data_IF_439759177556
#
_entry.id   IF_439759177556
#
_cell.length_a   1.000
_cell.length_b   1.000
_cell.length_c   1.000
_cell.angle_alpha   90.00
_cell.angle_beta   90.00
_cell.angle_gamma   90.00
#
_symmetry.space_group_name_H-M   'P 1'
#
loop_
_entity.id
_entity.type
_entity.pdbx_description
1 polymer ?
#
# COMPACT_ATOMS: atom_id res chain seq x y z
N UNK A 1 -0.78 -49.18 21.93
CA UNK A 1 -0.24 -49.82 20.63
C UNK A 1 -1.02 -48.61 19.61
N UNK A 2 -0.73 -48.08 18.71
CA UNK A 2 1.40 -47.88 18.20
C UNK A 2 0.39 -46.71 17.13
N UNK A 3 0.69 -45.62 17.50
CA UNK A 3 0.54 -44.21 16.80
C UNK A 3 1.71 -43.77 16.06
N UNK A 4 2.32 -44.84 15.19
CA UNK A 4 3.53 -44.61 14.57
C UNK A 4 3.44 -44.40 13.33
N UNK A 5 2.45 -44.06 12.17
CA UNK A 5 2.32 -44.48 10.73
C UNK A 5 2.07 -43.15 9.95
N UNK A 6 1.69 -41.63 11.29
CA UNK A 6 1.50 -41.13 10.36
C UNK A 6 2.73 -39.71 10.26
N UNK A 7 3.64 -40.04 10.65
CA UNK A 7 5.27 -39.23 11.31
C UNK A 7 5.71 -39.41 9.35
N UNK A 8 5.78 -40.50 8.60
CA UNK A 8 6.66 -41.14 7.77
C UNK A 8 6.15 -40.47 6.07
N UNK A 9 5.00 -39.82 6.37
CA UNK A 9 4.50 -39.80 4.43
C UNK A 9 4.56 -38.00 4.21
N UNK A 10 4.58 -37.43 5.68
CA UNK A 10 4.72 -36.12 5.29
C UNK A 10 6.16 -35.37 4.33
N UNK A 11 7.23 -36.32 4.34
CA UNK A 11 8.12 -35.95 3.66
C UNK A 11 8.13 -36.05 2.11
N UNK A 12 7.22 -36.53 1.37
CA UNK A 12 6.93 -37.03 -0.22
C UNK A 12 5.64 -36.85 -0.38
N UNK A 13 4.75 -35.85 0.04
CA UNK A 13 4.15 -35.07 -0.17
C UNK A 13 4.24 -33.62 -0.35
N UNK A 14 5.20 -33.02 0.28
CA UNK A 14 6.33 -31.77 0.19
C UNK A 14 7.11 -32.12 -1.15
N UNK A 15 7.40 -33.10 -1.55
CA UNK A 15 8.31 -33.41 -2.89
C UNK A 15 7.54 -33.38 -4.14
N UNK A 16 6.32 -33.62 -4.10
CA UNK A 16 5.29 -33.56 -4.98
C UNK A 16 4.67 -32.58 -5.88
N UNK A 17 4.92 -31.19 -4.35
CA UNK A 17 4.78 -29.65 -4.82
C UNK A 17 5.20 -28.90 -5.72
N UNK A 18 6.70 -29.16 -5.39
CA UNK A 18 7.66 -28.15 -5.78
C UNK A 18 7.47 -28.35 -7.49
N UNK A 19 7.28 -29.35 -8.04
CA UNK A 19 7.39 -29.51 -9.49
C UNK A 19 5.82 -28.93 -10.44
N UNK A 20 5.51 -28.48 -9.77
CA UNK A 20 4.50 -27.63 -10.41
C UNK A 20 3.99 -26.19 -10.87
N UNK A 21 5.36 -25.36 -10.32
CA UNK A 21 5.52 -24.39 -9.96
C UNK A 21 6.13 -23.37 -11.34
N UNK A 22 6.74 -24.17 -12.17
CA UNK A 22 7.18 -24.09 -13.57
C UNK A 22 6.05 -22.96 -14.36
N UNK A 23 5.32 -22.54 -13.50
CA UNK A 23 4.58 -20.89 -14.45
C UNK A 23 5.58 -20.82 -15.25
N UNK A 24 5.33 -20.11 -16.82
CA UNK A 24 6.08 -19.33 -17.48
C UNK A 24 5.77 -18.08 -16.74
N UNK A 25 7.07 -17.77 -16.50
CA UNK A 25 6.98 -16.36 -15.82
C UNK A 25 7.42 -15.80 -17.22
N UNK A 26 6.12 -14.85 -18.11
CA UNK A 26 6.56 -13.95 -19.28
C UNK A 26 7.65 -12.86 -18.67
N UNK A 27 8.55 -13.09 -18.37
CA UNK A 27 9.31 -11.88 -17.91
C UNK A 27 8.92 -10.99 -19.29
N UNK A 28 8.11 -9.81 -19.33
CA UNK A 28 7.30 -8.90 -19.76
C UNK A 28 8.66 -8.15 -19.90
N UNK A 29 9.89 -7.39 -21.15
CA UNK A 29 10.58 -7.01 -21.06
C UNK A 29 10.33 -5.58 -20.50
N UNK A 30 10.80 -5.37 -19.12
CA UNK A 30 9.99 -4.23 -18.68
C UNK A 30 11.02 -3.22 -19.46
N UNK A 31 10.14 -1.82 -19.87
CA UNK A 31 10.67 -0.81 -20.89
C UNK A 31 11.34 0.36 -19.89
N UNK A 32 12.00 -0.44 -18.97
CA UNK A 32 12.78 0.60 -18.08
C UNK A 32 13.44 1.76 -18.37
N UNK A 33 13.08 2.16 -19.82
CA UNK A 33 13.56 3.20 -20.40
C UNK A 33 12.52 4.23 -20.15
N UNK A 34 11.06 4.20 -19.58
CA UNK A 34 10.49 4.85 -19.06
C UNK A 34 10.88 5.34 -17.66
N UNK A 35 10.72 7.04 -17.63
CA UNK A 35 11.26 7.66 -16.27
C UNK A 35 10.13 7.19 -15.47
N UNK A 36 10.05 7.23 -14.63
CA UNK A 36 9.17 6.47 -13.25
C UNK A 36 8.35 7.59 -13.88
N UNK A 37 6.73 7.18 -13.07
CA UNK A 37 5.63 8.70 -13.35
C UNK A 37 5.94 9.63 -12.26
N UNK A 38 5.81 10.91 -12.64
CA UNK A 38 6.38 11.80 -11.20
C UNK A 38 5.81 11.29 -10.48
N UNK A 39 4.35 11.02 -10.31
CA UNK A 39 3.60 10.77 -9.21
C UNK A 39 4.76 10.11 -8.27
N UNK A 40 5.51 9.14 -8.49
CA UNK A 40 6.00 8.22 -6.99
C UNK A 40 6.93 8.81 -6.07
N UNK A 41 7.52 10.24 -6.66
CA UNK A 41 8.68 11.34 -6.20
C UNK A 41 7.37 12.27 -5.26
N UNK A 42 6.27 12.26 -5.58
CA UNK A 42 5.61 13.62 -4.77
C UNK A 42 4.87 13.12 -3.89
N UNK A 43 5.64 13.51 -2.52
CA UNK A 43 4.80 13.36 -1.45
C UNK A 43 3.51 14.17 -1.01
N UNK A 44 2.43 13.14 -0.66
CA UNK A 44 1.39 13.94 0.20
C UNK A 44 1.49 15.11 0.93
N UNK A 45 1.97 16.43 -0.01
CA UNK A 45 2.63 17.56 0.66
C UNK A 45 1.37 18.11 2.12
N UNK A 46 0.61 17.69 2.38
CA UNK A 46 -0.49 18.48 3.39
C UNK A 46 -1.30 16.76 3.89
N UNK A 47 -1.33 17.24 5.42
CA UNK A 47 -2.18 15.97 5.97
C UNK A 47 -3.40 15.75 5.68
N UNK A 48 -4.05 16.53 4.88
CA UNK A 48 -5.37 16.81 4.47
C UNK A 48 -5.20 15.85 3.14
N UNK A 49 -4.46 16.19 2.50
CA UNK A 49 -4.11 15.14 1.39
C UNK A 49 -3.35 13.93 1.27
N UNK A 50 -3.22 13.29 2.66
CA UNK A 50 -2.64 12.03 2.65
C UNK A 50 -4.10 11.52 3.62
N UNK A 51 -4.87 12.20 4.18
CA UNK A 51 -6.04 11.86 4.84
C UNK A 51 -7.20 11.47 3.38
N UNK A 52 -7.22 11.90 2.18
CA UNK A 52 -8.22 12.10 0.93
C UNK A 52 -7.10 10.72 0.52
N UNK A 53 -5.98 10.67 -0.07
CA UNK A 53 -5.35 9.31 -0.03
C UNK A 53 -5.65 8.09 0.77
N UNK A 54 -5.16 7.83 1.78
CA UNK A 54 -5.72 6.68 2.71
C UNK A 54 -7.33 6.54 3.03
N UNK A 55 -8.25 7.72 2.80
CA UNK A 55 -9.66 7.08 2.46
C UNK A 55 -9.65 6.36 1.35
N UNK A 56 -9.17 6.67 0.06
CA UNK A 56 -9.71 6.09 -1.25
C UNK A 56 -8.95 4.99 -1.01
N UNK A 57 -8.46 4.52 -0.35
CA UNK A 57 -7.23 3.17 -0.65
C UNK A 57 -7.85 2.30 0.38
N UNK A 58 -8.64 3.01 1.37
CA UNK A 58 -9.73 2.04 2.27
C UNK A 58 -11.07 1.77 1.91
N UNK A 59 -11.20 2.76 0.52
CA UNK A 59 -12.03 2.90 -0.16
C UNK A 59 -12.13 1.22 -1.54
N UNK A 60 -11.16 1.54 -1.88
CA UNK A 60 -10.73 0.39 -3.10
C UNK A 60 -10.48 -0.74 -2.44
N UNK A 61 -9.87 -1.02 -1.25
CA UNK A 61 -9.45 -2.12 -0.38
C UNK A 61 -10.66 -2.81 -0.25
N UNK A 62 -11.75 -1.84 0.80
CA UNK A 62 -13.36 -2.49 0.79
C UNK A 62 -13.75 -3.48 -0.28
N UNK A 63 -13.92 -2.73 -1.75
CA UNK A 63 -14.58 -2.09 -2.74
C UNK A 63 -13.75 -3.94 -3.09
N UNK A 64 -12.60 -4.63 -3.10
CA UNK A 64 -11.90 -5.76 -3.44
C UNK A 64 -12.70 -6.32 -2.19
N UNK A 65 -12.51 -6.62 -1.12
CA UNK A 65 -12.71 -7.21 -0.13
C UNK A 65 -14.61 -7.61 -0.81
N UNK A 66 -15.37 -6.71 -1.12
CA UNK A 66 -16.64 -7.23 -1.28
C UNK A 66 -16.94 -8.28 -2.65
N UNK A 67 -15.70 -7.48 -3.26
CA UNK A 67 -15.91 -8.41 -4.56
C UNK A 67 -15.50 -9.83 -4.14
N UNK A 68 -14.21 -10.27 -3.59
CA UNK A 68 -14.09 -11.67 -3.18
C UNK A 68 -15.47 -11.80 -2.62
N UNK A 69 -16.26 -11.69 -1.19
CA UNK A 69 -17.40 -11.96 -1.12
C UNK A 69 -18.24 -12.66 -1.59
N UNK A 70 -18.19 -11.76 -3.09
CA UNK A 70 -19.21 -12.58 -4.11
C UNK A 70 -19.06 -14.29 -4.03
N UNK A 71 -17.87 -14.61 -4.07
CA UNK A 71 -17.44 -16.00 -4.66
C UNK A 71 -17.82 -16.92 -3.60
N UNK A 72 -18.15 -16.03 -2.51
CA UNK A 72 -18.85 -17.16 -0.89
C UNK A 72 -20.55 -17.13 -1.63
N UNK A 73 -20.81 -18.40 -0.42
CA UNK A 73 -22.26 -18.49 -0.52
C UNK A 73 -22.80 -18.44 0.95
N UNK A 74 -24.13 -17.92 1.28
CA UNK A 74 -24.94 -18.18 2.31
C UNK A 74 -24.46 -17.48 3.77
N UNK A 75 -24.26 -18.24 4.27
CA UNK A 75 -23.47 -17.67 6.21
C UNK A 75 -22.07 -17.17 5.72
N UNK A 76 -21.39 -18.14 5.04
CA UNK A 76 -20.13 -17.40 4.53
C UNK A 76 -19.68 -16.10 4.11
N UNK A 77 -20.56 -15.94 2.83
CA UNK A 77 -20.42 -14.77 2.23
C UNK A 77 -21.16 -13.10 3.20
N UNK A 78 -22.15 -13.63 4.22
CA UNK A 78 -22.19 -12.69 5.23
C UNK A 78 -21.30 -12.96 6.05
N UNK A 79 -20.70 -13.34 6.90
CA UNK A 79 -19.43 -13.42 7.31
C UNK A 79 -18.57 -12.80 6.79
N UNK A 80 -18.33 -12.69 5.38
CA UNK A 80 -16.84 -12.22 5.00
C UNK A 80 -17.37 -10.78 4.82
N UNK A 81 -18.67 -10.59 4.43
CA UNK A 81 -19.40 -9.15 4.48
C UNK A 81 -19.27 -8.03 5.61
N UNK A 82 -19.42 -8.81 6.61
CA UNK A 82 -19.16 -8.20 7.80
C UNK A 82 -18.06 -7.67 8.35
N UNK A 83 -16.84 -8.61 8.31
CA UNK A 83 -15.58 -8.43 8.00
C UNK A 83 -14.89 -7.55 7.27
N UNK A 84 -15.26 -7.36 6.12
CA UNK A 84 -14.73 -6.33 5.25
C UNK A 84 -15.52 -4.99 5.72
N UNK A 85 -16.53 -5.01 6.00
CA UNK A 85 -17.46 -3.74 6.32
C UNK A 85 -16.58 -3.44 7.91
N UNK A 86 -16.30 -4.14 9.19
CA UNK A 86 -15.29 -4.20 10.31
C UNK A 86 -13.93 -3.50 9.52
N UNK A 87 -12.73 -4.38 8.83
CA UNK A 87 -11.70 -3.95 8.36
C UNK A 87 -11.93 -2.27 7.76
N UNK A 88 -13.10 -2.18 7.06
CA UNK A 88 -12.86 -0.57 6.46
C UNK A 88 -13.25 0.28 7.71
N UNK A 89 -13.46 -0.15 8.54
CA UNK A 89 -13.95 1.35 9.54
C UNK A 89 -12.35 1.35 10.33
N UNK A 90 -11.55 -0.07 10.84
CA UNK A 90 -10.63 0.33 11.22
C UNK A 90 -9.65 0.66 10.71
N UNK A 91 -9.72 0.74 9.11
CA UNK A 91 -8.49 1.61 8.31
C UNK A 91 -8.86 2.58 8.40
N UNK A 92 -10.17 3.28 8.50
CA UNK A 92 -11.06 4.71 8.32
C UNK A 92 -10.26 5.33 9.65
N UNK A 93 -10.22 4.76 10.62
CA UNK A 93 -9.85 4.80 12.16
C UNK A 93 -8.30 5.32 12.17
N UNK A 94 -7.88 4.38 11.93
CA UNK A 94 -6.58 4.33 11.11
C UNK A 94 -5.81 5.67 10.82
N UNK A 95 -6.63 5.96 9.44
CA UNK A 95 -6.50 6.96 8.52
C UNK A 95 -6.82 8.48 9.53
N UNK A 96 -7.71 8.88 9.88
CA UNK A 96 -7.73 9.83 11.44
C UNK A 96 -6.79 9.88 11.89
N UNK A 97 -6.02 8.65 12.69
CA UNK A 97 -5.08 8.82 13.89
C UNK A 97 -3.79 9.13 12.89
N UNK A 98 -3.33 8.96 12.03
CA UNK A 98 -2.53 9.48 10.90
C UNK A 98 -2.39 10.84 10.68
N UNK A 99 -3.66 11.63 10.23
CA UNK A 99 -4.08 12.55 10.17
C UNK A 99 -3.25 13.29 11.23
N UNK A 100 -3.98 13.04 12.55
CA UNK A 100 -4.02 13.52 13.55
C UNK A 100 -1.93 13.73 14.13
N UNK A 101 -2.04 12.28 14.03
CA UNK A 101 -0.55 12.83 14.32
C UNK A 101 0.28 13.53 13.72
N UNK A 102 0.07 13.46 12.07
CA UNK A 102 0.74 14.32 11.23
C UNK A 102 0.56 15.74 11.91
N UNK A 103 -1.11 16.23 11.99
CA UNK A 103 -1.26 17.83 12.42
C UNK A 103 -0.41 18.14 13.87
N UNK A 104 -0.21 16.89 14.46
CA UNK A 104 0.54 17.54 15.83
C UNK A 104 1.99 17.65 15.91
N UNK A 105 2.26 16.55 15.12
CA UNK A 105 4.13 16.73 14.50
C UNK A 105 4.54 17.68 13.43
N UNK A 106 3.39 18.65 13.10
CA UNK A 106 3.52 20.02 12.37
C UNK A 106 3.56 20.86 13.17
N UNK A 107 5.19 21.24 13.44
CA UNK A 107 5.52 22.89 14.06
C UNK A 107 5.09 23.92 12.69
N UNK A 108 4.49 24.84 13.01
CA UNK A 108 3.63 26.24 12.76
C UNK A 108 4.85 26.26 11.43
N UNK A 109 5.02 25.83 10.03
CA UNK A 109 5.92 26.46 8.96
C UNK A 109 5.54 27.76 8.96
N UNK A 110 6.79 28.24 9.60
CA UNK A 110 6.47 29.93 9.24
C UNK A 110 6.97 29.80 8.02
N UNK A 111 6.63 30.57 7.22
CA UNK A 111 6.67 31.54 5.74
C UNK A 111 8.06 31.29 5.47
N UNK A 112 9.06 30.54 5.45
CA UNK A 112 10.69 30.38 5.10
C UNK A 112 10.39 32.04 3.90
N UNK A 113 10.96 32.91 4.40
CA UNK A 113 10.44 34.13 3.23
C UNK A 113 11.81 34.02 2.16
N UNK A 114 11.54 33.29 1.35
CA UNK A 114 12.49 32.87 -0.01
C UNK A 114 13.79 34.21 0.59
N UNK A 115 14.60 33.23 0.68
CA UNK A 115 16.10 34.46 0.41
C UNK A 115 16.53 35.08 -0.72
N UNK A 116 16.60 36.44 -0.69
CA UNK A 116 16.79 36.91 -1.76
C UNK A 116 18.19 36.89 -2.10
N UNK A 117 18.47 36.35 -3.03
CA UNK A 117 19.88 36.00 -3.73
C UNK A 117 20.03 37.10 -4.64
N UNK A 118 21.13 37.92 -4.11
CA UNK A 118 21.86 38.70 -4.38
C UNK A 118 22.95 38.00 -5.68
N UNK A 119 22.44 38.40 -6.84
CA UNK A 119 23.18 38.37 -7.77
C UNK A 119 24.19 39.50 -7.84
N UNK A 120 25.15 39.61 -7.23
CA UNK A 120 26.47 40.25 -7.28
C UNK A 120 26.83 40.53 -8.95
N UNK A 121 26.33 40.85 -9.75
CA UNK A 121 27.52 41.23 -11.33
C UNK A 121 28.60 41.91 -10.80
N UNK A 122 29.68 41.32 -10.79
CA UNK A 122 30.86 42.16 -11.00
C UNK A 122 30.99 42.45 -12.62
N UNK A 123 30.78 43.91 -12.48
CA UNK A 123 31.03 44.11 -13.93
C UNK A 123 32.46 44.99 -13.85
N UNK A 124 32.98 44.09 -14.74
CA UNK A 124 34.56 44.51 -14.87
C UNK A 124 34.31 45.19 -16.67
N UNK A 125 34.25 46.25 -16.72
CA UNK A 125 34.56 47.17 -17.64
C UNK A 125 36.05 47.22 -17.98
N UNK A 126 35.94 47.57 -19.44
CA UNK A 126 37.02 48.33 -20.37
C UNK A 126 38.65 47.49 -20.59
#
# INVERSE_FOLDING_TARGET
>A
MNNKLLASTLPAFLAALTMLCAGTTHAAEEDVSQSDPPRWYQEDNSPQQRLDNLNKETAAAYAQAKKECLKLKGKEAAACRQQAAEARKQDTARALRIFNDYKAAQPETTPTKPAAHSHSRKRAAR
#
